data_IF_560912776744
#
_entry.id   IF_560912776744
#
_cell.length_a   1.000
_cell.length_b   1.000
_cell.length_c   1.000
_cell.angle_alpha   90.00
_cell.angle_beta   90.00
_cell.angle_gamma   90.00
#
_symmetry.space_group_name_H-M   'P 1'
#
loop_
_entity.id
_entity.type
_entity.pdbx_description
1 polymer ?
#
# COMPACT_ATOMS: atom_id res chain seq x y z
N UNK A 1 4.07 13.88 -24.94
CA UNK A 1 5.50 13.96 -24.68
C UNK A 1 6.37 13.49 -23.74
N UNK A 2 7.28 12.58 -24.19
CA UNK A 2 7.56 10.94 -23.22
C UNK A 2 8.81 11.84 -22.31
N UNK A 3 8.55 11.87 -21.26
CA UNK A 3 9.05 12.40 -20.32
C UNK A 3 9.22 10.59 -19.19
N UNK A 4 10.42 10.66 -18.82
CA UNK A 4 10.70 9.01 -18.23
C UNK A 4 11.96 9.60 -16.96
N UNK A 5 11.10 8.75 -15.83
CA UNK A 5 11.38 9.38 -14.59
C UNK A 5 12.60 7.87 -13.90
N UNK A 6 13.43 7.80 -13.28
CA UNK A 6 14.24 6.33 -13.46
C UNK A 6 14.44 6.95 -11.71
N UNK A 7 13.32 5.57 -10.90
CA UNK A 7 13.46 5.82 -9.60
C UNK A 7 14.07 4.28 -8.91
N UNK A 8 15.06 4.28 -7.97
CA UNK A 8 15.25 3.01 -7.16
C UNK A 8 16.14 3.46 -6.35
N UNK A 9 16.53 2.18 -5.58
CA UNK A 9 18.10 2.44 -4.51
C UNK A 9 19.06 2.46 -4.93
N UNK A 10 20.02 2.92 -4.05
CA UNK A 10 21.62 3.52 -4.76
C UNK A 10 22.15 1.77 -5.21
N UNK A 11 22.72 1.56 -6.42
CA UNK A 11 23.15 0.80 -7.30
C UNK A 11 22.43 -0.25 -7.72
N UNK A 12 21.23 0.38 -8.43
CA UNK A 12 20.28 -0.23 -9.09
C UNK A 12 20.57 -0.18 -10.66
N UNK A 13 21.55 1.49 -10.94
CA UNK A 13 21.98 1.77 -12.42
C UNK A 13 21.31 2.97 -13.11
N UNK A 14 20.61 3.65 -12.25
CA UNK A 14 19.77 4.79 -12.77
C UNK A 14 20.41 5.75 -13.71
N UNK A 15 21.70 6.38 -13.59
CA UNK A 15 22.43 7.04 -14.13
C UNK A 15 23.07 6.40 -15.57
N UNK A 16 23.16 4.93 -15.44
CA UNK A 16 23.85 4.96 -16.41
C UNK A 16 23.00 4.32 -17.57
N UNK A 17 21.58 3.34 -16.98
CA UNK A 17 20.58 3.43 -18.13
C UNK A 17 19.72 4.53 -18.57
N UNK A 18 19.74 5.39 -17.15
CA UNK A 18 19.02 6.67 -18.09
C UNK A 18 19.70 7.33 -19.27
N UNK A 19 21.51 7.38 -19.34
CA UNK A 19 21.92 7.57 -20.51
C UNK A 19 21.90 7.17 -21.35
N UNK A 20 21.47 5.41 -21.44
CA UNK A 20 21.77 5.14 -22.71
C UNK A 20 20.08 4.78 -22.89
N UNK A 21 19.00 5.35 -22.24
CA UNK A 21 17.58 5.51 -23.06
C UNK A 21 17.80 6.96 -23.52
N UNK A 22 18.19 7.58 -22.81
CA UNK A 22 18.23 9.47 -24.02
C UNK A 22 18.79 9.12 -24.99
N UNK A 23 20.13 8.42 -24.61
CA UNK A 23 20.42 8.21 -26.41
C UNK A 23 20.47 7.44 -27.36
N UNK A 24 19.20 6.63 -26.80
CA UNK A 24 18.16 5.53 -27.94
C UNK A 24 17.09 6.61 -28.30
N UNK A 25 16.39 7.47 -27.42
CA UNK A 25 15.33 8.79 -27.86
C UNK A 25 15.75 9.43 -28.53
N UNK A 26 16.70 10.12 -28.04
CA UNK A 26 17.25 11.29 -28.94
C UNK A 26 16.61 12.01 -28.06
N UNK A 27 16.76 11.96 -26.66
CA UNK A 27 16.55 13.26 -25.82
C UNK A 27 17.13 13.79 -24.57
N UNK A 28 17.40 14.91 -24.13
CA UNK A 28 18.13 15.15 -22.69
C UNK A 28 18.09 14.11 -21.62
N UNK A 29 19.40 13.65 -21.05
CA UNK A 29 19.49 12.89 -19.76
C UNK A 29 19.68 14.15 -18.53
N UNK A 30 18.86 14.15 -17.24
CA UNK A 30 19.25 14.72 -16.28
C UNK A 30 19.94 13.83 -15.15
N UNK A 31 20.60 14.14 -14.19
CA UNK A 31 21.03 13.22 -13.04
C UNK A 31 20.68 14.25 -12.03
N UNK A 32 20.05 13.94 -10.98
CA UNK A 32 19.79 14.98 -10.06
C UNK A 32 20.26 15.71 -9.00
N UNK A 33 21.12 14.26 -8.37
CA UNK A 33 22.10 14.25 -7.97
C UNK A 33 23.55 14.97 -8.23
N UNK A 34 23.81 14.81 -9.66
CA UNK A 34 24.82 15.34 -10.40
C UNK A 34 24.34 17.25 -10.39
N UNK A 35 22.58 17.55 -10.83
CA UNK A 35 22.72 19.13 -10.93
C UNK A 35 22.76 19.73 -9.84
N UNK A 36 22.27 18.85 -8.25
CA UNK A 36 22.07 19.50 -6.86
C UNK A 36 23.82 20.25 -6.52
N UNK A 37 24.71 19.06 -6.95
CA UNK A 37 26.49 19.10 -6.36
C UNK A 37 26.99 20.48 -7.47
N UNK A 38 26.54 20.37 -8.99
CA UNK A 38 26.60 21.59 -9.76
C UNK A 38 26.25 22.61 -9.47
N UNK A 39 25.01 23.18 -8.90
CA UNK A 39 24.53 24.09 -8.57
C UNK A 39 25.21 24.74 -7.13
N UNK A 40 25.22 23.24 -5.69
CA UNK A 40 25.78 23.86 -4.91
C UNK A 40 27.07 23.94 -4.99
N UNK A 41 28.50 23.56 -6.37
CA UNK A 41 29.30 23.92 -5.66
C UNK A 41 30.77 22.75 -5.09
N UNK A 42 29.67 22.03 -3.92
CA UNK A 42 30.43 20.69 -3.23
C UNK A 42 29.43 19.66 -3.36
N UNK A 43 29.99 18.66 -2.82
CA UNK A 43 29.26 17.08 -3.04
C UNK A 43 28.13 17.19 -1.98
N UNK A 44 27.42 15.50 -2.06
CA UNK A 44 26.04 15.97 -1.68
C UNK A 44 26.70 15.48 -0.04
N UNK A 45 27.64 14.63 0.28
CA UNK A 45 27.65 14.20 1.61
C UNK A 45 28.11 15.64 2.62
N UNK A 46 29.38 16.86 1.65
CA UNK A 46 29.70 18.25 2.30
C UNK A 46 28.31 18.72 2.27
N UNK A 47 27.20 18.94 1.70
CA UNK A 47 25.81 19.70 1.55
C UNK A 47 25.20 18.84 3.35
N UNK A 48 24.95 17.32 3.31
CA UNK A 48 25.04 16.64 4.22
C UNK A 48 25.43 17.40 5.66
N UNK A 49 26.87 17.49 5.35
CA UNK A 49 27.61 17.86 6.81
C UNK A 49 27.52 19.37 7.11
N UNK A 50 27.25 20.16 6.09
CA UNK A 50 26.82 21.42 6.13
C UNK A 50 25.54 22.29 6.40
N UNK A 51 24.60 21.39 6.01
CA UNK A 51 23.44 22.02 6.33
C UNK A 51 22.35 21.31 7.01
N UNK A 52 22.53 19.26 7.31
CA UNK A 52 21.69 18.09 7.72
C UNK A 52 21.05 17.74 6.73
N UNK A 53 20.43 16.52 6.82
CA UNK A 53 19.10 16.57 6.14
C UNK A 53 18.08 16.99 5.24
N UNK A 54 17.69 17.93 6.86
CA UNK A 54 16.19 18.55 6.39
C UNK A 54 16.61 19.61 5.28
N UNK A 55 18.06 20.39 5.15
CA UNK A 55 18.52 21.58 4.41
C UNK A 55 18.88 20.91 3.09
N UNK A 56 18.87 19.34 2.97
CA UNK A 56 19.74 18.84 1.31
C UNK A 56 18.17 18.56 0.91
N UNK A 57 16.96 18.26 1.70
CA UNK A 57 15.63 17.62 1.32
C UNK A 57 15.06 19.04 0.50
N UNK A 58 15.37 20.28 1.01
CA UNK A 58 15.03 21.75 0.38
C UNK A 58 15.61 21.91 -0.93
N UNK A 59 16.85 21.47 -0.62
CA UNK A 59 17.28 21.42 -2.19
C UNK A 59 16.87 20.80 -3.21
N UNK A 60 16.65 19.51 -2.52
CA UNK A 60 16.70 18.26 -3.69
C UNK A 60 14.49 18.45 -4.12
N UNK A 61 14.38 19.24 -3.03
CA UNK A 61 12.09 20.11 -3.76
C UNK A 61 12.82 20.80 -4.55
N UNK A 62 13.52 21.71 -4.58
CA UNK A 62 13.46 22.80 -5.41
C UNK A 62 14.42 22.53 -7.08
N UNK A 63 15.13 21.73 -6.47
CA UNK A 63 15.58 20.83 -8.04
C UNK A 63 15.03 20.24 -9.16
N UNK A 64 13.72 19.27 -8.24
CA UNK A 64 12.96 18.82 -8.83
C UNK A 64 12.09 19.61 -9.54
N UNK A 65 12.06 20.87 -8.54
CA UNK A 65 10.47 21.67 -8.80
C UNK A 65 10.97 22.63 -10.13
N UNK A 66 12.61 22.62 -10.34
CA UNK A 66 12.70 23.19 -11.53
C UNK A 66 13.49 22.28 -12.61
N UNK A 67 12.90 21.01 -12.63
CA UNK A 67 13.67 20.39 -13.94
C UNK A 67 12.69 20.52 -15.37
N UNK A 68 12.98 20.60 -16.36
CA UNK A 68 12.60 21.04 -17.90
C UNK A 68 11.04 19.94 -17.83
N UNK A 69 10.35 20.95 -17.95
CA UNK A 69 8.87 20.34 -18.76
C UNK A 69 8.63 19.40 -20.28
N UNK A 70 10.00 19.29 -20.27
CA UNK A 70 9.76 18.82 -22.18
C UNK A 70 10.37 17.61 -22.28
N UNK A 71 10.46 16.31 -23.07
CA UNK A 71 11.05 15.18 -23.23
C UNK A 71 12.34 15.24 -23.00
N UNK A 72 12.70 14.12 -21.92
CA UNK A 72 13.84 13.76 -20.85
C UNK A 72 13.62 12.74 -20.08
N UNK A 73 15.08 12.20 -20.25
CA UNK A 73 15.36 10.91 -19.07
C UNK A 73 15.92 11.73 -17.57
N UNK A 74 15.17 11.52 -16.66
CA UNK A 74 15.49 11.93 -15.04
C UNK A 74 15.55 10.63 -14.79
N UNK A 75 17.30 10.61 -14.10
CA UNK A 75 17.70 9.69 -12.70
C UNK A 75 17.86 10.49 -11.79
N UNK A 76 16.73 9.93 -10.52
CA UNK A 76 16.85 10.57 -9.01
C UNK A 76 17.53 10.43 -7.92
N UNK A 77 17.97 10.61 -7.62
CA UNK A 77 18.32 10.36 -6.36
C UNK A 77 17.48 9.37 -5.38
N UNK A 78 18.40 8.47 -4.29
CA UNK A 78 17.48 7.49 -3.89
C UNK A 78 16.54 7.67 -2.78
N UNK A 79 16.21 9.00 -2.32
CA UNK A 79 15.42 9.07 -1.23
C UNK A 79 14.51 10.41 -2.08
N UNK A 80 14.50 10.81 -3.45
CA UNK A 80 13.86 11.97 -4.24
C UNK A 80 12.73 11.78 -3.62
N UNK A 81 11.70 10.49 -4.07
CA UNK A 81 10.36 10.10 -4.16
C UNK A 81 9.81 9.87 -2.44
N UNK A 82 10.43 10.16 -1.55
CA UNK A 82 10.27 9.83 -0.35
C UNK A 82 9.31 10.98 -0.10
N UNK A 83 9.70 12.11 -0.11
CA UNK A 83 9.07 13.72 -0.75
C UNK A 83 7.78 13.74 -1.25
N UNK A 84 6.77 13.96 -0.92
CA UNK A 84 5.37 13.50 -1.65
C UNK A 84 5.58 14.49 -2.66
N UNK A 85 5.64 15.90 -2.17
CA UNK A 85 5.79 17.03 -3.08
C UNK A 85 6.64 16.58 -4.54
N UNK A 86 7.81 16.01 -4.30
CA UNK A 86 8.63 15.39 -5.25
C UNK A 86 8.13 14.44 -6.33
N UNK A 87 7.69 13.41 -5.47
CA UNK A 87 6.51 12.55 -6.10
C UNK A 87 5.69 12.89 -7.11
N UNK A 88 4.47 13.62 -6.49
CA UNK A 88 3.39 14.20 -7.13
C UNK A 88 4.42 14.88 -8.54
N UNK A 89 5.81 16.38 -8.07
CA UNK A 89 5.73 17.02 -9.41
C UNK A 89 6.60 16.13 -10.44
N UNK A 90 7.12 15.16 -10.01
CA UNK A 90 8.06 13.73 -10.97
C UNK A 90 6.74 12.95 -11.84
N UNK A 91 5.88 12.79 -11.66
CA UNK A 91 4.55 11.90 -11.79
C UNK A 91 3.83 12.63 -13.02
N UNK A 92 3.92 14.49 -12.93
CA UNK A 92 3.06 14.28 -14.19
C UNK A 92 3.94 14.68 -15.68
N UNK A 93 3.18 14.19 -16.58
CA UNK A 93 3.02 13.61 -17.71
C UNK A 93 4.13 12.77 -17.77
N UNK A 94 4.80 12.14 -16.91
CA UNK A 94 5.96 11.28 -16.89
C UNK A 94 5.80 9.36 -16.88
N UNK A 95 6.61 8.86 -17.57
CA UNK A 95 6.92 7.29 -17.44
C UNK A 95 7.63 7.16 -16.40
N UNK A 96 7.29 6.74 -14.89
CA UNK A 96 8.28 6.38 -13.62
C UNK A 96 8.53 4.79 -13.68
N UNK A 97 10.09 4.58 -13.80
CA UNK A 97 10.28 3.46 -14.10
C UNK A 97 11.40 3.39 -12.83
N UNK A 98 11.01 1.88 -12.08
CA UNK A 98 11.45 1.43 -10.90
C UNK A 98 12.31 0.59 -10.84
N UNK A 99 13.91 0.67 -10.82
CA UNK A 99 15.25 -0.50 -11.33
C UNK A 99 15.20 -1.09 -9.94
N UNK A 100 15.29 -2.16 -9.97
CA UNK A 100 15.41 -3.19 -8.88
C UNK A 100 16.46 -3.79 -9.10
N UNK A 101 17.47 -4.56 -7.88
CA UNK A 101 18.53 -5.43 -8.08
C UNK A 101 18.39 -6.25 -6.59
N UNK A 102 18.60 -7.40 -6.08
CA UNK A 102 18.82 -8.12 -5.08
C UNK A 102 19.88 -7.49 -4.58
N UNK A 103 19.54 -7.40 -2.95
CA UNK A 103 20.66 -6.91 -1.69
C UNK A 103 21.87 -7.24 -2.00
N UNK A 104 22.50 -8.40 -2.58
CA UNK A 104 23.52 -8.86 -2.67
C UNK A 104 24.25 -8.52 -3.93
N UNK A 105 23.57 -7.75 -4.81
CA UNK A 105 23.99 -6.99 -6.09
C UNK A 105 24.33 -5.78 -5.99
N UNK A 106 23.48 -4.93 -5.56
CA UNK A 106 23.73 -3.71 -4.90
C UNK A 106 24.55 -3.52 -4.00
N UNK A 107 24.80 -4.74 -2.51
CA UNK A 107 26.53 -4.63 -2.22
C UNK A 107 27.64 -4.61 -2.60
N UNK A 108 27.48 -5.38 -3.87
CA UNK A 108 28.49 -5.79 -4.73
C UNK A 108 28.75 -4.26 -5.09
N UNK A 109 27.97 -3.39 -5.91
CA UNK A 109 27.80 -2.52 -6.89
C UNK A 109 28.38 -1.10 -6.30
N UNK A 110 28.04 -1.29 -4.54
CA UNK A 110 28.59 0.15 -4.21
C UNK A 110 29.59 -0.33 -3.35
N UNK A 111 29.81 -1.25 -2.81
CA UNK A 111 31.57 -1.60 -2.34
C UNK A 111 32.43 -0.96 -3.45
N UNK A 112 32.27 -0.67 -4.70
CA UNK A 112 33.36 -0.25 -5.15
C UNK A 112 32.87 1.39 -5.53
N UNK A 113 32.22 2.16 -5.03
CA UNK A 113 31.52 3.26 -4.66
C UNK A 113 32.20 4.03 -3.77
N UNK A 114 32.99 5.57 -3.95
CA UNK A 114 33.56 6.18 -3.24
C UNK A 114 32.52 7.29 -2.13
N UNK A 115 31.21 6.74 -2.33
CA UNK A 115 29.74 7.33 -1.46
C UNK A 115 30.23 7.05 -0.18
N UNK A 116 29.55 7.55 0.91
CA UNK A 116 30.07 7.55 2.38
C UNK A 116 28.76 6.30 3.18
N UNK A 117 28.29 5.25 3.91
CA UNK A 117 27.28 4.80 4.42
C UNK A 117 26.12 5.99 4.41
N UNK A 118 24.83 5.94 4.72
CA UNK A 118 23.76 6.36 5.01
C UNK A 118 23.12 6.34 6.57
N UNK A 119 24.04 5.26 6.48
CA UNK A 119 23.72 4.61 8.08
C UNK A 119 24.99 3.82 9.01
N UNK A 120 24.94 4.04 10.32
CA UNK A 120 26.36 3.14 11.28
C UNK A 120 25.87 1.82 10.95
N UNK A 121 25.12 1.03 10.42
CA UNK A 121 24.52 -0.71 9.79
C UNK A 121 26.24 -1.06 8.92
N UNK A 122 25.91 -2.24 9.01
CA UNK A 122 26.67 -2.87 7.94
C UNK A 122 26.24 -2.45 6.74
N UNK A 123 26.93 -2.75 5.31
CA UNK A 123 25.98 -2.42 4.36
C UNK A 123 24.69 -3.06 3.42
N UNK A 124 25.15 -4.59 4.57
CA UNK A 124 24.04 -5.38 3.53
C UNK A 124 22.98 -4.93 4.85
N UNK A 125 22.94 -4.42 6.03
CA UNK A 125 21.87 -4.61 6.84
C UNK A 125 20.86 -3.25 6.65
N UNK A 126 22.11 -1.95 6.13
CA UNK A 126 21.72 -0.46 5.43
C UNK A 126 20.36 -0.69 4.30
N UNK A 127 20.70 -1.61 3.29
CA UNK A 127 20.38 -1.52 2.04
C UNK A 127 18.91 -2.64 2.32
N UNK A 128 18.69 -3.76 2.87
CA UNK A 128 17.75 -4.29 3.90
C UNK A 128 17.15 -3.41 4.37
N UNK A 129 17.47 -2.43 5.37
CA UNK A 129 16.51 -1.48 6.30
C UNK A 129 15.85 -0.49 5.38
N UNK A 130 16.60 -0.02 4.30
CA UNK A 130 16.48 0.88 3.47
C UNK A 130 15.60 0.06 2.25
N UNK A 131 15.52 -0.66 1.97
CA UNK A 131 14.66 -1.17 0.90
C UNK A 131 13.39 -1.69 1.61
N UNK A 132 13.23 -1.99 2.92
CA UNK A 132 12.13 -2.41 3.92
C UNK A 132 10.86 -0.91 3.85
N UNK A 133 11.29 0.21 3.69
CA UNK A 133 10.91 0.96 3.86
C UNK A 133 10.43 2.03 2.44
N UNK A 134 11.36 1.51 1.35
CA UNK A 134 10.81 2.52 0.10
C UNK A 134 10.45 1.63 -0.30
N UNK A 135 10.83 0.39 -0.93
CA UNK A 135 10.34 -0.43 -2.11
C UNK A 135 8.45 -0.16 -1.85
N UNK A 136 7.88 -0.32 -0.84
CA UNK A 136 6.25 -0.24 -1.02
C UNK A 136 5.92 1.15 -1.88
N UNK A 137 6.77 2.06 -2.00
CA UNK A 137 6.83 3.83 -2.06
C UNK A 137 6.85 3.96 -3.79
N UNK A 138 8.37 2.97 -3.74
CA UNK A 138 9.07 2.75 -5.13
C UNK A 138 7.86 2.10 -6.54
N UNK A 139 7.45 1.15 -5.73
CA UNK A 139 6.40 0.00 -6.14
C UNK A 139 5.39 0.46 -6.86
N UNK A 140 4.33 1.72 -6.06
CA UNK A 140 3.38 2.51 -5.69
C UNK A 140 3.29 3.65 -6.71
N UNK A 141 4.70 3.88 -7.09
CA UNK A 141 4.55 5.09 -8.12
C UNK A 141 4.84 4.42 -9.40
N UNK A 142 5.57 3.68 -9.84
CA UNK A 142 6.56 2.41 -10.46
C UNK A 142 5.27 2.60 -11.71
N UNK A 143 5.35 2.63 -13.20
CA UNK A 143 4.61 2.39 -14.15
C UNK A 143 5.21 1.06 -14.61
N UNK A 144 6.65 1.03 -14.55
CA UNK A 144 7.45 -0.22 -15.13
C UNK A 144 8.46 -0.72 -14.03
N UNK A 145 8.69 -1.60 -13.88
CA UNK A 145 9.28 -2.43 -13.14
C UNK A 145 10.75 -3.06 -14.03
N UNK A 146 11.82 -2.85 -13.53
CA UNK A 146 12.88 -3.18 -14.20
C UNK A 146 13.89 -4.11 -13.39
N UNK A 147 14.32 -5.31 -13.46
CA UNK A 147 15.22 -6.00 -12.31
C UNK A 147 16.73 -6.02 -13.48
N UNK A 148 17.73 -5.11 -12.68
CA UNK A 148 18.79 -5.00 -13.55
C UNK A 148 19.87 -5.95 -12.76
N UNK A 149 19.68 -7.18 -12.10
CA UNK A 149 20.61 -8.08 -11.30
C UNK A 149 21.30 -8.56 -12.43
N UNK A 150 20.63 -8.77 -13.16
CA UNK A 150 21.29 -10.09 -14.25
C UNK A 150 21.27 -9.67 -15.53
N UNK A 151 21.11 -8.49 -16.04
CA UNK A 151 20.74 -7.73 -17.39
C UNK A 151 21.85 -6.44 -17.47
N UNK A 152 22.36 -6.36 -18.55
CA UNK A 152 23.77 -5.26 -19.00
C UNK A 152 22.55 -3.86 -18.96
N UNK A 153 23.08 -2.43 -19.00
CA UNK A 153 22.23 -1.22 -19.21
C UNK A 153 22.06 -1.30 -20.45
N UNK A 154 22.42 -1.65 -21.79
CA UNK A 154 22.18 -1.75 -22.97
C UNK A 154 20.43 -2.59 -23.10
N UNK A 155 21.11 -3.71 -22.40
CA UNK A 155 19.32 -4.78 -22.52
C UNK A 155 18.45 -3.98 -21.70
N UNK A 156 18.70 -3.56 -20.59
CA UNK A 156 17.86 -2.80 -19.41
C UNK A 156 17.20 -1.68 -20.24
N UNK A 157 17.78 -1.03 -20.97
CA UNK A 157 17.28 0.34 -21.69
C UNK A 157 16.22 0.02 -22.81
N UNK A 158 16.73 -1.02 -23.43
CA UNK A 158 16.04 -1.64 -24.70
C UNK A 158 14.32 -2.03 -24.06
N UNK A 159 14.38 -3.08 -23.15
CA UNK A 159 13.77 -3.80 -22.61
C UNK A 159 12.50 -2.82 -21.80
N UNK A 160 12.80 -1.66 -21.27
CA UNK A 160 12.31 -0.41 -20.66
C UNK A 160 11.14 0.10 -21.81
N UNK A 161 11.69 0.17 -22.92
CA UNK A 161 11.27 0.82 -23.87
C UNK A 161 10.50 0.25 -24.75
N UNK A 162 10.50 -1.14 -24.77
CA UNK A 162 9.35 -2.04 -25.17
C UNK A 162 8.48 -2.98 -24.44
N UNK A 163 8.95 -2.76 -23.13
CA UNK A 163 7.83 -3.68 -22.20
C UNK A 163 6.26 -2.81 -22.19
N UNK A 164 5.99 -1.28 -22.99
CA UNK A 164 5.15 -0.84 -22.88
C UNK A 164 3.76 -1.96 -23.63
N UNK A 165 4.26 -2.71 -24.00
CA UNK A 165 3.23 -4.03 -25.19
C UNK A 165 2.60 -4.78 -23.93
N UNK A 166 1.41 -4.13 -23.38
CA UNK A 166 0.48 -5.28 -23.12
C UNK A 166 -0.64 -6.16 -24.19
N UNK A 167 -0.89 -7.35 -23.49
CA UNK A 167 -1.53 -8.01 -24.28
C UNK A 167 -2.68 -7.77 -24.28
N UNK A 168 -3.19 -6.24 -25.50
CA UNK A 168 -3.74 -5.79 -25.82
C UNK A 168 -5.40 -6.57 -26.37
N UNK A 169 -5.08 -8.02 -26.86
CA UNK A 169 -5.87 -8.88 -27.33
C UNK A 169 -6.70 -9.43 -25.86
N UNK A 170 -5.93 -10.44 -25.19
CA UNK A 170 -6.39 -10.29 -23.86
C UNK A 170 -7.20 -10.27 -23.06
N UNK A 171 -6.53 -8.73 -22.85
CA UNK A 171 -7.34 -7.76 -21.99
C UNK A 171 -8.53 -7.08 -22.56
N UNK A 172 -8.78 -6.82 -23.56
CA UNK A 172 -10.36 -6.65 -24.30
C UNK A 172 -11.26 -7.81 -24.35
N UNK A 173 -10.57 -9.05 -24.59
CA UNK A 173 -11.27 -9.84 -24.71
C UNK A 173 -12.00 -9.85 -22.95
N UNK A 174 -10.75 -9.94 -21.86
CA UNK A 174 -11.36 -9.92 -20.45
C UNK A 174 -12.86 -8.61 -20.15
N UNK A 175 -12.34 -7.72 -20.60
CA UNK A 175 -13.28 -6.57 -20.06
C UNK A 175 -14.47 -6.58 -21.13
N UNK A 176 -14.40 -6.98 -22.58
CA UNK A 176 -15.66 -7.95 -23.01
C UNK A 176 -16.43 -9.01 -22.23
N UNK A 177 -15.93 -9.73 -21.54
CA UNK A 177 -16.50 -10.90 -20.82
C UNK A 177 -16.75 -10.12 -19.57
N UNK A 178 -16.64 -8.99 -19.15
CA UNK A 178 -17.21 -8.41 -17.77
C UNK A 178 -18.25 -7.51 -17.98
N UNK A 179 -18.24 -7.26 -19.38
CA UNK A 179 -19.65 -6.32 -19.75
C UNK A 179 -19.00 -5.05 -19.23
N UNK A 180 -17.73 -4.60 -19.30
CA UNK A 180 -16.57 -3.71 -19.59
C UNK A 180 -16.08 -2.59 -20.76
N UNK A 181 -16.14 -1.38 -20.72
CA UNK A 181 -15.97 -1.14 -22.06
C UNK A 181 -14.61 -1.65 -22.38
N UNK A 182 -13.78 -1.86 -23.58
CA UNK A 182 -13.02 -2.38 -23.80
C UNK A 182 -11.99 -0.94 -23.96
N UNK A 183 -12.24 -0.08 -24.30
CA UNK A 183 -11.24 1.04 -24.28
C UNK A 183 -10.35 1.02 -22.96
N UNK A 184 -10.83 0.76 -21.87
CA UNK A 184 -10.69 0.27 -20.46
C UNK A 184 -9.04 0.15 -20.25
N UNK A 185 -8.59 -0.55 -22.03
CA UNK A 185 -7.41 -1.45 -22.38
C UNK A 185 -6.58 -0.61 -22.54
N UNK A 186 -6.26 0.90 -22.71
CA UNK A 186 -5.92 2.17 -23.16
C UNK A 186 -5.52 2.79 -21.89
N UNK A 187 -6.25 2.81 -20.66
CA UNK A 187 -5.77 3.43 -19.53
C UNK A 187 -4.21 3.07 -18.87
N UNK A 188 -3.81 4.04 -19.00
CA UNK A 188 -2.74 3.98 -18.60
C UNK A 188 -2.16 2.93 -17.21
N UNK A 189 -2.96 3.00 -16.40
CA UNK A 189 -3.19 2.64 -14.98
C UNK A 189 -4.39 2.28 -14.84
N UNK A 190 -4.22 0.23 -14.62
CA UNK A 190 -5.47 0.02 -14.68
C UNK A 190 -5.26 -0.50 -12.74
N UNK A 191 -6.55 -0.65 -11.80
CA UNK A 191 -6.90 -0.72 -10.58
C UNK A 191 -7.86 -1.41 -10.76
N UNK A 192 -7.85 -2.46 -9.75
CA UNK A 192 -9.67 -2.78 -9.12
C UNK A 192 -9.96 -3.06 -7.73
N UNK A 193 -11.14 -3.54 -7.76
CA UNK A 193 -11.50 -4.32 -5.88
C UNK A 193 -12.04 -5.79 -6.77
N UNK A 194 -11.61 -6.80 -5.86
CA UNK A 194 -12.04 -7.97 -5.98
C UNK A 194 -12.80 -8.31 -4.77
N UNK A 195 -14.02 -9.62 -5.03
CA UNK A 195 -14.87 -10.28 -3.98
C UNK A 195 -16.26 -10.69 -4.74
N UNK A 196 -16.50 -11.44 -3.37
CA UNK A 196 -17.86 -11.63 -4.28
C UNK A 196 -19.05 -11.86 -2.86
N UNK A 197 -20.02 -11.00 -2.91
CA UNK A 197 -20.15 -9.60 -4.11
C UNK A 197 -18.96 -8.26 -3.74
N UNK A 198 -18.88 -7.72 -4.43
CA UNK A 198 -18.18 -6.39 -4.56
C UNK A 198 -18.78 -5.23 -4.82
N UNK A 199 -20.12 -5.27 -5.74
CA UNK A 199 -20.63 -3.90 -6.30
C UNK A 199 -21.29 -3.18 -5.01
N UNK A 200 -20.65 -3.48 -3.89
CA UNK A 200 -21.67 -1.88 -3.19
C UNK A 200 -20.38 -1.68 -2.33
N UNK A 201 -18.71 -1.71 -2.70
CA UNK A 201 -17.88 -0.80 -2.28
C UNK A 201 -17.62 0.17 -2.81
N UNK A 202 -17.63 1.02 -1.90
CA UNK A 202 -16.91 2.40 -1.85
C UNK A 202 -15.64 2.75 -2.36
N UNK A 203 -14.91 1.85 -2.97
CA UNK A 203 -13.24 2.22 -3.40
C UNK A 203 -12.99 2.81 -4.53
N UNK A 204 -14.19 2.56 -5.64
CA UNK A 204 -14.03 3.19 -6.56
C UNK A 204 -14.37 4.37 -6.93
N UNK A 205 -15.62 4.54 -6.02
CA UNK A 205 -15.94 6.28 -6.42
C UNK A 205 -14.89 6.56 -5.72
N UNK A 206 -13.89 6.42 -4.50
CA UNK A 206 -13.03 7.39 -3.53
C UNK A 206 -11.67 7.18 -4.51
N UNK A 207 -11.29 6.58 -5.25
CA UNK A 207 -10.00 5.67 -5.77
C UNK A 207 -10.08 6.39 -7.14
N UNK A 208 -11.14 6.71 -7.92
CA UNK A 208 -11.63 7.59 -9.18
C UNK A 208 -11.52 9.12 -8.70
N UNK A 209 -11.77 9.65 -7.92
CA UNK A 209 -11.94 11.22 -7.48
C UNK A 209 -10.63 11.22 -7.26
N UNK A 210 -9.85 10.46 -6.03
CA UNK A 210 -8.88 11.03 -6.10
C UNK A 210 -7.53 10.81 -7.39
N UNK A 211 -7.46 9.99 -7.87
CA UNK A 211 -6.92 9.93 -9.30
C UNK A 211 -6.75 10.97 -10.06
N UNK A 212 -8.25 11.57 -10.37
CA UNK A 212 -8.31 12.88 -10.86
C UNK A 212 -7.29 13.98 -10.10
N UNK A 213 -8.22 14.36 -9.12
CA UNK A 213 -7.28 15.21 -7.92
C UNK A 213 -6.02 14.87 -8.32
N UNK A 214 -5.09 14.21 -8.06
CA UNK A 214 -3.37 13.86 -8.50
C UNK A 214 -3.78 13.55 -9.45
N UNK A 215 -4.29 13.71 -10.43
CA UNK A 215 -3.42 14.15 -12.08
C UNK A 215 -2.96 12.67 -12.67
N UNK A 216 -3.39 11.27 -12.08
CA UNK A 216 -2.70 9.97 -11.68
C UNK A 216 -3.52 9.35 -12.92
N UNK A 217 -3.21 9.15 -14.34
CA UNK A 217 -3.69 8.66 -15.30
C UNK A 217 -4.40 6.99 -15.41
N UNK A 218 -5.07 6.55 -14.47
CA UNK A 218 -5.35 5.66 -13.62
C UNK A 218 -7.05 5.25 -13.66
N UNK A 219 -7.77 4.34 -13.86
CA UNK A 219 -9.10 3.57 -13.70
C UNK A 219 -8.94 2.45 -12.25
N UNK A 220 -10.10 2.88 -11.63
CA UNK A 220 -10.13 1.70 -10.71
C UNK A 220 -11.68 1.36 -10.68
N UNK A 221 -11.90 -0.52 -10.78
CA UNK A 221 -12.59 -0.37 -11.39
C UNK A 221 -13.29 -2.02 -10.81
N UNK A 222 -14.75 -2.43 -10.47
CA UNK A 222 -15.14 -3.44 -10.44
C UNK A 222 -14.85 -4.32 -11.01
N UNK A 223 -13.45 -5.71 -10.19
CA UNK A 223 -13.63 -6.79 -10.77
C UNK A 223 -14.05 -8.02 -10.05
N UNK A 224 -15.55 -8.22 -9.99
CA UNK A 224 -15.70 -9.41 -9.63
C UNK A 224 -14.76 -10.89 -9.98
N UNK A 225 -15.00 -11.91 -9.02
CA UNK A 225 -14.21 -13.02 -9.27
C UNK A 225 -14.90 -14.12 -8.26
N UNK A 226 -15.18 -15.74 -9.07
CA UNK A 226 -15.34 -16.17 -8.52
C UNK A 226 -14.95 -17.18 -7.61
N UNK A 227 -13.11 -16.87 -7.45
CA UNK A 227 -12.35 -17.55 -6.68
C UNK A 227 -11.25 -16.33 -7.13
N UNK A 228 -10.01 -16.64 -5.87
CA UNK A 228 -9.11 -15.61 -6.09
C UNK A 228 -7.79 -16.29 -6.99
N UNK A 229 -8.01 -17.28 -7.47
CA UNK A 229 -6.89 -17.72 -8.90
C UNK A 229 -7.79 -17.01 -10.11
N UNK A 230 -9.12 -16.87 -10.05
CA UNK A 230 -9.61 -15.85 -11.43
C UNK A 230 -9.84 -14.35 -11.14
N UNK A 231 -9.56 -14.10 -10.11
CA UNK A 231 -9.11 -12.74 -9.45
C UNK A 231 -7.72 -11.65 -10.34
N UNK A 232 -6.70 -13.07 -10.44
CA UNK A 232 -5.18 -12.84 -9.96
C UNK A 232 -5.26 -12.62 -11.76
N UNK A 233 -6.02 -13.91 -12.46
CA UNK A 233 -5.61 -14.48 -14.07
C UNK A 233 -6.82 -13.13 -14.64
N UNK A 234 -7.23 -12.50 -14.25
CA UNK A 234 -8.14 -11.28 -14.67
C UNK A 234 -7.68 -9.75 -14.12
N UNK A 235 -6.41 -9.91 -13.55
CA UNK A 235 -5.61 -8.80 -12.96
C UNK A 235 -4.42 -9.08 -13.79
N UNK A 236 -3.96 -9.90 -13.93
CA UNK A 236 -3.08 -10.38 -15.20
C UNK A 236 -3.15 -10.12 -16.74
N UNK A 237 -4.45 -10.47 -17.19
CA UNK A 237 -5.13 -9.93 -18.06
C UNK A 237 -5.17 -8.70 -18.71
N UNK A 238 -5.26 -7.99 -17.36
CA UNK A 238 -6.14 -6.44 -18.08
C UNK A 238 -4.39 -5.89 -17.63
N UNK A 239 -3.71 -6.29 -17.48
CA UNK A 239 -2.35 -5.37 -17.12
C UNK A 239 -2.64 -4.67 -15.65
N UNK A 240 -2.90 -5.01 -14.69
CA UNK A 240 -3.98 -4.03 -13.89
C UNK A 240 -2.36 -4.20 -12.96
N UNK A 241 -2.45 -2.90 -12.04
CA UNK A 241 -1.31 -2.82 -11.38
C UNK A 241 -1.37 -2.78 -10.20
N UNK A 242 -2.53 -2.82 -9.98
CA UNK A 242 -2.87 -3.09 -8.46
C UNK A 242 -4.29 -3.73 -7.97
N UNK A 243 -4.71 -4.38 -6.82
CA UNK A 243 -6.15 -5.05 -6.81
C UNK A 243 -6.19 -5.04 -5.75
N UNK A 244 -7.41 -4.14 -4.96
CA UNK A 244 -7.65 -4.50 -3.71
C UNK A 244 -8.69 -5.70 -3.25
N UNK A 245 -8.63 -6.34 -2.54
CA UNK A 245 -9.22 -7.71 -2.14
C UNK A 245 -10.00 -8.08 -0.88
N UNK A 246 -11.44 -8.27 -0.80
CA UNK A 246 -12.26 -7.83 -0.18
C UNK A 246 -12.67 -9.90 0.11
N UNK A 247 -13.95 -9.86 1.31
CA UNK A 247 -14.46 -11.17 1.25
C UNK A 247 -14.86 -11.59 -0.27
N UNK A 248 -15.05 -12.86 -0.29
CA UNK A 248 -13.90 -14.35 0.66
C UNK A 248 -12.56 -14.20 0.26
N UNK A 249 -11.99 -13.34 -0.67
CA UNK A 249 -11.01 -14.18 -1.31
C UNK A 249 -9.47 -13.24 0.01
N UNK A 250 -9.76 -12.51 1.01
CA UNK A 250 -8.14 -12.38 1.42
C UNK A 250 -7.58 -13.30 2.27
N UNK A 251 -8.01 -14.58 2.78
CA UNK A 251 -7.14 -15.75 3.21
C UNK A 251 -6.44 -16.58 1.93
N UNK A 252 -7.32 -16.94 1.00
CA UNK A 252 -7.22 -17.56 0.14
C UNK A 252 -5.99 -16.86 -1.00
N UNK A 253 -5.79 -15.54 -1.41
CA UNK A 253 -5.24 -14.97 -1.92
C UNK A 253 -3.57 -15.01 -1.47
N UNK A 254 -3.44 -15.31 -0.28
CA UNK A 254 -2.33 -15.21 0.11
C UNK A 254 -1.18 -16.46 -0.60
N UNK A 255 -2.03 -17.18 -0.67
CA UNK A 255 -1.16 -18.72 -1.36
C UNK A 255 -0.57 -18.23 -2.84
N UNK A 256 -1.45 -17.36 -3.45
CA UNK A 256 -1.05 -16.98 -4.93
C UNK A 256 -0.09 -15.89 -5.20
N UNK A 257 0.37 -14.84 -4.13
CA UNK A 257 1.04 -13.94 -4.09
C UNK A 257 2.62 -14.35 -4.02
N UNK A 258 3.75 -14.09 -5.15
CA UNK A 258 5.07 -14.22 -4.78
C UNK A 258 5.64 -13.78 -3.43
N UNK A 259 5.52 -12.51 -3.12
CA UNK A 259 6.15 -11.45 -2.48
C UNK A 259 4.96 -11.18 -1.20
N UNK A 260 4.48 -11.89 -0.40
CA UNK A 260 3.45 -11.63 0.79
C UNK A 260 4.50 -10.48 1.78
N UNK A 261 4.37 -9.22 2.25
CA UNK A 261 4.73 -8.41 3.14
C UNK A 261 4.45 -9.59 4.87
N UNK A 262 5.59 -9.02 5.47
CA UNK A 262 5.85 -9.92 6.84
C UNK A 262 4.17 -9.75 7.70
N UNK A 263 3.92 -8.65 8.05
CA UNK A 263 2.27 -8.23 8.55
C UNK A 263 1.63 -9.36 7.86
N UNK A 264 0.97 -9.53 6.20
CA UNK A 264 0.42 -10.84 5.20
C UNK A 264 0.53 -11.63 6.43
N UNK A 265 2.12 -12.47 6.22
CA UNK A 265 2.17 -13.34 6.71
C UNK A 265 1.57 -14.31 8.15
N UNK A 266 2.02 -12.99 9.16
CA UNK A 266 1.66 -13.00 10.45
C UNK A 266 0.33 -13.09 10.47
N UNK A 267 -0.67 -12.07 9.98
CA UNK A 267 -2.24 -12.23 9.94
C UNK A 267 -2.67 -13.73 8.90
N UNK A 268 -1.60 -13.95 7.87
CA UNK A 268 -2.62 -15.03 6.86
C UNK A 268 -3.74 -14.70 6.25
N UNK A 269 -3.81 -13.38 6.04
CA UNK A 269 -4.94 -12.69 4.95
C UNK A 269 -4.47 -11.49 4.81
N UNK A 270 -4.58 -11.12 3.21
CA UNK A 270 -4.08 -9.74 2.60
C UNK A 270 -5.56 -9.03 2.14
N UNK A 271 -5.30 -7.61 2.03
CA UNK A 271 -6.82 -6.98 1.25
C UNK A 271 -6.00 -6.10 -0.08
N UNK A 272 -4.62 -6.31 -0.39
CA UNK A 272 -3.76 -5.76 -1.20
C UNK A 272 -3.15 -6.31 -2.09
N UNK A 273 -3.34 -6.07 -3.24
CA UNK A 273 -1.91 -6.95 -4.32
C UNK A 273 -1.63 -5.73 -5.09
N UNK A 274 -0.26 -5.91 -5.27
CA UNK A 274 0.34 -5.05 -5.92
C UNK A 274 1.22 -5.58 -7.05
N UNK A 275 1.23 -5.33 -8.38
CA UNK A 275 1.75 -6.15 -9.66
C UNK A 275 3.22 -5.31 -9.72
N UNK A 276 4.32 -5.69 -9.72
CA UNK A 276 5.56 -5.03 -10.17
C UNK A 276 6.75 -6.12 -10.74
N UNK A 277 6.94 -5.77 -12.04
CA UNK A 277 8.11 -6.63 -12.95
C UNK A 277 7.68 -8.48 -12.80
N UNK A 278 6.46 -8.66 -13.17
CA UNK A 278 6.01 -9.78 -13.06
C UNK A 278 5.83 -10.50 -11.79
N UNK A 279 6.00 -9.61 -10.53
CA UNK A 279 5.81 -10.29 -9.57
C UNK A 279 4.79 -9.87 -8.76
N UNK A 280 4.18 -10.52 -7.60
CA UNK A 280 2.85 -10.10 -6.81
C UNK A 280 2.74 -9.59 -5.60
N UNK A 281 3.16 -8.92 -5.16
CA UNK A 281 3.26 -8.56 -3.75
C UNK A 281 1.67 -7.80 -3.22
N UNK A 282 1.88 -8.69 -1.86
CA UNK A 282 0.32 -8.84 -0.87
C UNK A 282 0.63 -7.79 0.34
N UNK A 283 -0.09 -7.46 0.69
CA UNK A 283 -0.08 -6.21 1.89
C UNK A 283 -1.66 -6.19 2.68
N UNK A 284 -1.24 -6.07 3.62
CA UNK A 284 -2.85 -6.00 4.69
C UNK A 284 -2.73 -4.33 5.24
N UNK A 285 -4.22 -3.56 4.82
CA UNK A 285 -3.43 -1.98 5.53
C UNK A 285 -5.26 -2.33 6.43
N UNK A 286 -5.81 -3.25 6.63
CA UNK A 286 -6.72 -3.37 7.42
C UNK A 286 -6.71 -3.37 9.17
N UNK A 287 -5.12 -4.21 9.22
CA UNK A 287 -4.81 -3.97 10.59
C UNK A 287 -4.16 -2.01 10.89
N UNK A 288 -3.59 -1.89 9.88
CA UNK A 288 -3.31 0.05 9.90
C UNK A 288 -4.76 0.83 9.82
N UNK A 289 -5.83 0.36 9.67
CA UNK A 289 -7.32 0.85 9.78
C UNK A 289 -7.66 0.41 11.01
N UNK A 290 -6.97 -0.04 11.82
CA UNK A 290 -7.52 -0.58 13.47
C UNK A 290 -6.82 0.02 14.44
N UNK A 291 -5.15 0.21 13.87
CA UNK A 291 -4.05 0.58 14.75
C UNK A 291 -4.27 2.12 14.87
N UNK A 292 -5.17 2.46 14.10
CA UNK A 292 -4.52 4.33 13.70
C UNK A 292 -5.51 4.88 14.57
N UNK A 293 -6.69 4.39 15.07
CA UNK A 293 -7.94 5.09 15.83
C UNK A 293 -7.76 4.67 17.03
N UNK A 294 -7.00 3.81 16.96
CA UNK A 294 -6.47 3.13 18.96
C UNK A 294 -5.55 3.66 19.38
N UNK A 295 -4.31 4.42 19.01
CA UNK A 295 -3.26 5.22 19.27
C UNK A 295 -3.47 5.55 21.20
N UNK A 296 -4.34 5.97 20.92
CA UNK A 296 -4.53 6.27 22.85
C UNK A 296 -5.07 5.63 23.85
N UNK A 297 -4.90 3.93 23.18
CA UNK A 297 -5.69 2.92 24.05
C UNK A 297 -4.10 2.04 24.42
N UNK A 298 -3.07 2.41 23.98
CA UNK A 298 -1.56 1.52 24.56
C UNK A 298 -1.85 0.51 25.81
N UNK A 299 -1.58 -0.29 25.87
CA UNK A 299 -1.62 -1.24 27.02
C UNK A 299 -3.03 -1.65 27.41
N UNK A 300 -3.93 -1.17 27.04
CA UNK A 300 -5.59 -1.79 27.31
C UNK A 300 -5.97 -3.15 27.47
N UNK A 301 -6.82 -3.54 28.19
CA UNK A 301 -7.53 -4.90 28.26
C UNK A 301 -8.13 -5.02 26.97
N UNK A 302 -8.12 -5.53 26.00
CA UNK A 302 -8.98 -5.90 24.46
C UNK A 302 -9.65 -7.18 24.30
N UNK A 303 -11.35 -6.75 23.94
CA UNK A 303 -12.13 -8.25 23.58
C UNK A 303 -12.40 -7.81 22.07
N UNK A 304 -11.67 -8.99 21.31
CA UNK A 304 -12.04 -9.08 19.65
C UNK A 304 -12.90 -10.37 19.67
N UNK A 305 -14.06 -9.51 19.15
CA UNK A 305 -15.48 -10.42 18.89
C UNK A 305 -14.95 -10.76 17.42
N UNK A 306 -14.97 -12.22 17.10
CA UNK A 306 -14.62 -13.09 15.62
C UNK A 306 -13.33 -13.76 15.79
N UNK A 307 -13.19 -14.59 14.57
CA UNK A 307 -12.14 -15.32 14.49
C UNK A 307 -11.98 -15.90 12.81
N UNK A 308 -12.07 -14.38 12.03
CA UNK A 308 -11.99 -14.77 10.53
C UNK A 308 -10.63 -13.58 10.27
N UNK A 309 -10.21 -13.22 9.13
CA UNK A 309 -8.70 -12.44 8.37
C UNK A 309 -9.10 -11.19 9.27
N UNK A 310 -10.66 -10.48 9.39
CA UNK A 310 -10.54 -9.08 9.97
C UNK A 310 -10.17 -9.41 11.41
N UNK A 311 -10.63 -10.25 11.83
CA UNK A 311 -10.30 -10.33 13.63
C UNK A 311 -8.77 -11.04 13.68
N UNK A 312 -8.24 -11.83 12.90
CA UNK A 312 -6.75 -11.94 13.35
C UNK A 312 -5.62 -10.19 12.39
N UNK A 313 -6.25 -9.42 11.86
CA UNK A 313 -5.93 -8.36 11.43
C UNK A 313 -6.29 -7.18 12.76
N UNK A 314 -7.03 -7.40 13.37
CA UNK A 314 -7.78 -6.52 14.75
C UNK A 314 -6.38 -7.23 15.64
N UNK A 315 -6.32 -8.35 15.81
CA UNK A 315 -5.34 -8.91 16.85
C UNK A 315 -4.11 -8.49 16.53
N UNK A 316 -3.83 -8.37 15.47
CA UNK A 316 -1.77 -8.04 15.19
C UNK A 316 -2.05 -6.50 15.19
N UNK A 317 -3.13 -5.65 15.25
CA UNK A 317 -2.41 -4.22 15.29
C UNK A 317 -3.02 -4.13 17.01
N UNK A 318 -3.56 -5.00 17.71
CA UNK A 318 -3.88 -4.30 18.89
C UNK A 318 -2.33 -4.90 19.85
N UNK A 319 -1.72 -6.19 19.14
CA UNK A 319 -0.73 -6.52 19.94
C UNK A 319 0.53 -5.62 19.50
N UNK A 320 0.45 -4.87 18.47
CA UNK A 320 1.64 -3.73 17.70
C UNK A 320 1.21 -2.45 18.99
N UNK A 321 0.28 -2.18 19.67
CA UNK A 321 -0.05 -1.03 20.70
C UNK A 321 0.26 -2.06 22.08
N UNK A 322 0.61 -3.06 22.26
CA UNK A 322 0.96 -3.71 23.56
C UNK A 322 -0.03 -3.71 24.40
N UNK A 323 -0.92 -4.00 23.57
CA UNK A 323 -3.15 -4.34 24.18
C UNK A 323 -3.24 -6.33 25.24
N UNK A 324 -3.09 -6.37 25.62
CA UNK A 324 -3.80 -7.85 26.48
C UNK A 324 -5.31 -8.12 25.37
N UNK A 325 -5.52 -9.29 24.73
CA UNK A 325 -5.75 -9.68 23.66
C UNK A 325 -6.83 -10.78 24.58
N UNK A 326 -8.36 -11.03 24.52
CA UNK A 326 -9.10 -11.87 24.75
C UNK A 326 -9.86 -12.05 23.44
N UNK A 327 -9.63 -13.23 22.61
CA UNK A 327 -10.52 -13.50 21.80
C UNK A 327 -11.63 -14.38 22.05
N UNK A 328 -13.06 -13.88 21.81
CA UNK A 328 -14.21 -14.71 21.29
C UNK A 328 -15.15 -14.73 20.16
N UNK A 329 -15.69 -16.48 20.36
CA UNK A 329 -15.99 -16.28 19.12
C UNK A 329 -17.17 -17.52 18.71
N UNK A 330 -18.09 -17.32 18.08
CA UNK A 330 -18.87 -18.27 18.45
C UNK A 330 -18.56 -19.91 17.98
N UNK A 331 -18.02 -20.28 17.19
CA UNK A 331 -17.64 -21.69 17.25
C UNK A 331 -15.86 -21.40 17.81
N UNK A 332 -16.18 -21.82 19.16
CA UNK A 332 -14.76 -21.91 19.89
C UNK A 332 -13.50 -22.40 19.69
N UNK A 333 -13.46 -23.57 18.74
CA UNK A 333 -12.56 -23.95 18.61
C UNK A 333 -11.73 -22.96 17.25
N UNK A 334 -12.57 -22.02 16.29
CA UNK A 334 -11.34 -21.27 15.73
C UNK A 334 -11.36 -19.90 16.50
N UNK A 335 -12.22 -19.49 17.62
CA UNK A 335 -11.42 -18.50 18.63
C UNK A 335 -10.31 -19.33 19.17
N UNK A 336 -10.35 -20.21 19.82
CA UNK A 336 -8.84 -20.88 20.58
C UNK A 336 -7.40 -20.97 19.24
N UNK A 337 -7.71 -21.44 18.17
CA UNK A 337 -6.79 -21.49 17.10
C UNK A 337 -6.46 -20.01 16.74
N UNK A 338 -6.92 -19.38 16.38
CA UNK A 338 -6.80 -17.58 16.22
C UNK A 338 -5.75 -17.33 17.27
N UNK A 339 -6.72 -17.99 18.65
CA UNK A 339 -5.65 -17.54 19.55
C UNK A 339 -4.21 -17.82 20.23
N UNK A 340 -3.96 -19.33 20.10
CA UNK A 340 -2.52 -20.13 20.03
C UNK A 340 -1.63 -19.21 18.78
N UNK A 341 -2.41 -19.03 17.17
CA UNK A 341 -1.47 -18.31 16.19
C UNK A 341 -1.07 -17.23 16.92
N UNK A 342 -1.61 -16.22 17.62
CA UNK A 342 -0.98 -15.16 18.56
C UNK A 342 -0.53 -14.79 19.65
N UNK A 343 -0.79 -16.16 20.55
CA UNK A 343 -0.10 -16.08 21.84
C UNK A 343 -1.41 -15.44 22.81
N UNK A 344 -2.33 -15.37 22.66
CA UNK A 344 -3.02 -14.55 23.38
C UNK A 344 -4.07 -15.77 23.71
N UNK A 345 -5.33 -14.72 24.47
CA UNK A 345 -6.20 -16.01 25.59
C UNK A 345 -7.51 -15.97 24.59
N UNK A 346 -8.32 -17.05 23.99
CA UNK A 346 -9.23 -17.13 24.40
C UNK A 346 -10.24 -17.24 25.11
N UNK A 347 -11.94 -16.88 25.01
CA UNK A 347 -12.71 -17.12 26.28
C UNK A 347 -13.95 -17.06 25.55
N UNK A 348 -14.71 -17.63 26.22
CA UNK A 348 -16.85 -17.35 26.07
C UNK A 348 -16.60 -15.77 26.09
N UNK A 349 -17.92 -15.84 25.75
CA UNK A 349 -17.86 -13.78 25.88
C UNK A 349 -18.43 -13.06 26.46
N UNK A 350 -19.22 -14.19 27.75
CA UNK A 350 -19.69 -13.95 28.96
C UNK A 350 -18.86 -14.04 30.41
N UNK A 351 -17.69 -14.30 29.98
CA UNK A 351 -16.39 -13.72 31.11
C UNK A 351 -15.48 -13.15 30.54
N UNK A 352 -15.69 -11.79 29.40
CA UNK A 352 -15.20 -11.41 29.25
C UNK A 352 -15.31 -9.81 30.32
N UNK A 353 -15.47 -10.14 31.51
CA UNK A 353 -16.04 -8.36 32.17
C UNK A 353 -15.59 -7.65 32.67
N UNK A 354 -13.89 -7.19 32.08
CA UNK A 354 -13.09 -6.38 32.54
C UNK A 354 -12.31 -6.16 31.46
N UNK A 355 -13.14 -5.36 30.40
CA UNK A 355 -12.19 -4.83 29.35
C UNK A 355 -12.22 -3.20 28.87
N UNK A 356 -11.38 -2.65 28.76
CA UNK A 356 -11.66 -1.22 28.21
C UNK A 356 -11.65 -1.38 26.39
N UNK A 357 -11.25 -1.87 25.98
CA UNK A 357 -12.01 -1.91 24.36
C UNK A 357 -12.71 -3.48 23.99
N UNK A 358 -13.66 -3.16 23.09
CA UNK A 358 -14.11 -4.31 22.37
C UNK A 358 -14.20 -3.60 21.10
N UNK A 359 -13.86 -4.84 19.87
CA UNK A 359 -13.75 -4.56 18.64
C UNK A 359 -14.79 -5.73 18.12
N UNK A 360 -16.06 -5.50 17.04
CA UNK A 360 -16.81 -6.08 16.51
C UNK A 360 -15.96 -6.66 15.05
N UNK A 361 -15.62 -7.71 14.79
CA UNK A 361 -14.76 -8.54 13.85
C UNK A 361 -15.94 -9.55 13.18
N UNK A 362 -17.07 -9.55 13.34
CA UNK A 362 -17.87 -10.27 12.63
C UNK A 362 -18.85 -9.32 11.88
N UNK A 363 -19.58 -10.14 10.65
CA UNK A 363 -20.76 -9.50 9.79
C UNK A 363 -21.98 -9.03 10.85
N UNK A 364 -21.30 -9.21 11.54
CA UNK A 364 -23.31 -9.61 12.33
C UNK A 364 -23.31 -7.44 12.76
N UNK A 365 -24.32 -7.26 12.45
CA UNK A 365 -24.53 -5.85 12.18
C UNK A 365 -24.63 -5.03 10.35
N UNK A 366 -24.19 -5.66 9.25
CA UNK A 366 -24.06 -5.43 8.20
C UNK A 366 -25.62 -5.82 7.59
N UNK A 367 -26.56 -6.34 7.97
CA UNK A 367 -27.71 -6.44 7.37
C UNK A 367 -28.79 -5.80 8.27
N UNK A 368 -29.79 -5.67 7.98
CA UNK A 368 -31.18 -4.81 8.70
C UNK A 368 -32.02 -6.35 9.32
N UNK A 369 -31.75 -5.54 10.23
CA UNK A 369 -32.14 -6.47 11.59
C UNK A 369 -31.56 -7.41 12.60
N UNK A 370 -30.36 -7.60 12.05
CA UNK A 370 -28.89 -7.83 12.32
C UNK A 370 -29.18 -8.05 14.55
N UNK A 371 -28.67 -8.41 15.50
CA UNK A 371 -28.63 -8.08 16.60
C UNK A 371 -27.50 -7.67 16.78
N UNK A 372 -26.80 -7.65 17.92
CA UNK A 372 -25.51 -6.87 18.93
C UNK A 372 -24.85 -8.35 19.14
N UNK A 373 -23.67 -8.29 18.35
CA UNK A 373 -22.11 -9.55 18.72
C UNK A 373 -21.96 -9.20 20.07
N UNK A 374 -22.16 -8.37 21.06
CA UNK A 374 -21.81 -8.10 22.29
C UNK A 374 -23.45 -8.08 22.87
N UNK A 375 -22.91 -8.77 24.40
CA UNK A 375 -23.77 -8.84 25.41
C UNK A 375 -24.31 -7.30 26.00
N UNK A 376 -25.05 -6.93 26.11
CA UNK A 376 -25.23 -5.82 27.33
C UNK A 376 -24.58 -5.02 27.87
N UNK A 377 -24.32 -6.25 29.18
CA UNK A 377 -23.85 -6.55 30.29
C UNK A 377 -22.08 -5.81 30.08
N UNK A 378 -21.81 -5.87 29.00
CA UNK A 378 -20.13 -5.52 28.34
C UNK A 378 -20.60 -3.85 28.50
N UNK A 379 -21.18 -3.73 27.75
CA UNK A 379 -21.36 -1.95 27.41
C UNK A 379 -21.68 -0.99 28.84
N UNK A 380 -20.31 -0.61 28.92
CA UNK A 380 -20.55 0.15 30.47
C UNK A 380 -19.87 1.89 29.87
N UNK A 381 -19.81 2.71 30.73
CA UNK A 381 -19.00 3.67 30.67
C UNK A 381 -17.73 3.63 31.00
N UNK A 382 -16.86 4.46 30.31
CA UNK A 382 -15.18 3.98 30.08
C UNK A 382 -14.72 2.82 28.92
N UNK A 383 -15.87 2.08 28.75
CA UNK A 383 -15.52 0.94 27.79
C UNK A 383 -15.67 1.77 25.91
N UNK A 384 -14.35 1.21 25.55
CA UNK A 384 -14.27 1.93 23.87
C UNK A 384 -14.94 0.50 22.94
N UNK A 385 -15.75 0.78 22.08
CA UNK A 385 -16.51 -0.10 21.25
C UNK A 385 -16.12 -0.01 19.62
N UNK A 386 -14.81 -0.47 19.26
CA UNK A 386 -15.03 -0.17 17.81
C UNK A 386 -15.53 -1.37 16.48
N UNK A 387 -16.37 -1.00 16.19
CA UNK A 387 -17.38 -2.11 15.19
C UNK A 387 -16.69 -1.84 13.62
N UNK A 388 -15.76 -2.92 13.66
CA UNK A 388 -15.26 -3.20 12.05
C UNK A 388 -16.72 -2.90 10.99
N UNK A 389 -17.67 -3.28 10.96
CA UNK A 389 -18.37 -2.75 10.14
C UNK A 389 -19.21 -1.25 9.74
N UNK A 390 -19.07 -0.99 8.65
CA UNK A 390 -19.12 0.28 7.91
C UNK A 390 -20.21 0.47 6.98
N UNK A 391 -20.59 -0.17 6.76
CA UNK A 391 -22.49 -0.26 6.54
C UNK A 391 -23.24 -1.18 6.95
N UNK A 392 -23.90 -0.61 7.50
CA UNK A 392 -24.58 0.88 8.26
C UNK A 392 -23.51 1.50 9.06
N UNK A 393 -23.82 2.63 9.26
CA UNK A 393 -22.63 3.51 9.85
C UNK A 393 -22.55 3.32 11.43
N UNK A 394 -23.77 2.81 11.73
CA UNK A 394 -24.22 3.38 12.90
C UNK A 394 -25.19 1.59 13.19
N UNK A 395 -24.80 0.57 13.00
CA UNK A 395 -25.17 -0.36 13.87
C UNK A 395 -25.80 -0.72 14.83
N UNK A 396 -26.41 -1.87 15.35
CA UNK A 396 -27.25 -2.03 16.59
C UNK A 396 -25.92 -1.62 17.75
N UNK A 397 -24.91 -2.74 17.25
CA UNK A 397 -23.86 -2.79 18.44
C UNK A 397 -23.35 -1.43 18.98
N UNK A 398 -23.01 -0.30 18.02
CA UNK A 398 -22.94 1.27 18.21
C UNK A 398 -24.12 1.62 18.91
N UNK A 399 -25.27 1.30 18.44
CA UNK A 399 -26.21 2.17 19.32
C UNK A 399 -26.47 1.53 20.83
N UNK A 400 -26.07 0.71 20.82
CA UNK A 400 -26.30 0.06 22.22
C UNK A 400 -25.44 0.51 23.21
N UNK A 401 -24.29 0.81 22.59
CA UNK A 401 -22.88 1.25 23.28
C UNK A 401 -22.67 2.68 23.54
N UNK A 402 -23.48 3.60 22.44
CA UNK A 402 -23.72 4.62 22.97
C UNK A 402 -24.63 5.07 24.00
N UNK A 403 -25.82 4.38 23.69
CA UNK A 403 -26.61 4.37 24.83
C UNK A 403 -26.43 3.65 25.94
N UNK A 404 -25.62 3.03 26.32
CA UNK A 404 -24.49 2.99 27.67
C UNK A 404 -23.49 3.53 28.15
N UNK A 405 -23.30 5.08 27.50
CA UNK A 405 -22.09 5.30 27.57
C UNK A 405 -20.87 4.82 27.11
N UNK A 406 -20.61 4.03 26.53
CA UNK A 406 -19.33 3.92 25.69
C UNK A 406 -19.14 5.24 24.65
N UNK A 407 -17.30 4.90 24.85
CA UNK A 407 -16.79 5.64 23.42
C UNK A 407 -17.14 4.66 22.43
N UNK A 408 -17.58 5.13 20.85
CA UNK A 408 -18.27 4.27 19.71
C UNK A 408 -16.71 4.50 18.65
N UNK A 409 -16.22 3.85 18.02
CA UNK A 409 -15.17 4.14 17.00
C UNK A 409 -16.14 3.34 15.60
N UNK A 410 -16.80 3.48 14.95
CA UNK A 410 -17.27 3.81 13.65
C UNK A 410 -16.68 2.75 12.86
N UNK A 411 -17.16 1.78 11.88
CA UNK A 411 -15.79 1.37 10.54
C UNK A 411 -15.76 1.83 9.83
N UNK A 412 -16.28 3.12 9.77
CA UNK A 412 -15.85 4.10 8.80
C UNK A 412 -14.43 4.68 9.15
N UNK A 413 -14.04 4.47 10.25
CA UNK A 413 -12.58 5.02 10.52
C UNK A 413 -11.70 4.45 9.73
N UNK A 414 -12.06 2.74 10.45
CA UNK A 414 -11.45 1.65 9.79
C UNK A 414 -11.31 1.47 8.30
N UNK A 415 -12.53 2.35 7.83
CA UNK A 415 -11.97 2.06 5.72
C UNK A 415 -11.70 3.49 5.33
N UNK A 416 -11.37 4.67 6.33
CA UNK A 416 -11.05 5.76 5.88
C UNK A 416 -9.05 5.59 5.79
N UNK A 417 -8.65 4.76 7.67
CA UNK A 417 -7.40 4.80 7.47
C UNK A 417 -6.95 3.81 6.45
N UNK A 418 -7.65 2.36 6.19
CA UNK A 418 -6.94 1.30 5.57
C UNK A 418 -6.95 1.75 4.15
N UNK A 419 -7.93 2.71 3.34
CA UNK A 419 -7.88 3.11 2.14
C UNK A 419 -7.15 4.66 1.86
N UNK A 420 -6.20 4.90 3.40
CA UNK A 420 -5.05 6.16 3.27
C UNK A 420 -4.43 5.12 2.96
N UNK A 421 -3.82 4.25 3.89
CA UNK A 421 -2.55 3.13 3.17
C UNK A 421 -2.57 2.14 2.34
N UNK A 422 -3.90 2.01 1.69
CA UNK A 422 -3.93 0.81 0.18
C UNK A 422 -3.75 2.15 -0.79
N UNK A 423 -4.31 3.27 -0.94
CA UNK A 423 -3.76 4.47 -1.93
C UNK A 423 -2.67 4.58 -2.09
N UNK A 424 -1.92 5.27 -0.78
CA UNK A 424 -0.62 4.98 -0.68
C UNK A 424 0.37 3.49 -1.86
N UNK A 425 0.15 2.79 -0.84
CA UNK A 425 0.75 1.55 -1.29
C UNK A 425 0.48 1.46 -3.28
N UNK A 426 -0.48 1.43 -3.50
CA UNK A 426 -1.34 1.65 -5.04
C UNK A 426 -0.47 2.50 -6.36
N UNK A 427 -0.30 3.90 -5.54
CA UNK A 427 0.19 5.32 -6.25
C UNK A 427 1.24 5.72 -5.60
N UNK A 428 1.78 5.44 -4.76
CA UNK A 428 2.93 6.33 -4.01
C UNK A 428 2.79 7.57 -3.37
N UNK A 429 1.14 7.92 -3.00
CA UNK A 429 0.59 9.12 -3.05
C UNK A 429 0.22 9.26 -1.58
N UNK A 430 -0.11 9.83 -0.61
CA UNK A 430 -0.67 9.69 0.30
C UNK A 430 -1.45 10.74 0.18
N UNK A 431 -2.71 10.57 0.17
CA UNK A 431 -3.77 11.60 -0.07
C UNK A 431 -4.67 12.24 1.31
N UNK A 432 -3.82 12.02 2.81
CA UNK A 432 -4.19 12.64 3.55
C UNK A 432 -5.75 12.30 4.06
N UNK A 433 -5.91 11.58 5.39
CA UNK A 433 -6.80 11.52 6.07
C UNK A 433 -8.35 12.38 5.68
N UNK A 434 -8.06 13.80 5.80
CA UNK A 434 -9.29 14.57 5.60
C UNK A 434 -9.54 14.99 3.84
N UNK A 435 -9.08 14.91 3.19
CA UNK A 435 -8.71 14.29 1.64
C UNK A 435 -9.81 13.26 1.52
N UNK A 436 -9.83 11.74 2.45
CA UNK A 436 -10.42 10.90 2.01
C UNK A 436 -11.81 10.92 2.55
N UNK A 437 -11.60 11.93 3.83
CA UNK A 437 -13.59 12.29 4.34
C UNK A 437 -14.53 13.11 3.87
N UNK A 438 -13.69 14.08 3.22
CA UNK A 438 -14.18 14.82 2.16
C UNK A 438 -14.99 14.19 0.57
N UNK A 439 -14.20 13.58 0.19
CA UNK A 439 -14.19 12.70 -1.13
C UNK A 439 -15.98 12.04 -0.64
N UNK A 440 -15.52 11.02 0.93
CA UNK A 440 -16.33 9.76 1.21
C UNK A 440 -17.70 10.45 1.97
N UNK A 441 -17.78 11.99 1.92
CA UNK A 441 -19.09 12.53 2.13
C UNK A 441 -19.34 13.62 1.08
N UNK A 442 -19.31 13.55 -0.28
CA UNK A 442 -19.44 13.96 -1.34
C UNK A 442 -20.74 12.82 -2.20
#
# INVERSE_FOLDING_TARGET
MERYILIGLRGTGKSTIGKRMAKILGIPFYDTDTLIEGRAGCTIPEIFLAIGEAGFREIEREMIASLPEGPAVIATGGGAVMDQKNAESLRKEAHIILLTADPEVLEARIMGSSRPPLTELSLSDEIRQISKIRMPIYRGLADICMDTGMVNADEAASSILTSQERDTEEGVKTLRRMSLDPDLIKTPLLFGITGNPVSHSRSPHLYNRLFSEYAIPGKYLFLPAGSAEEAITTMQALGAKGLSVTIPFKETMVSRIDEPDPDVTAIGALNTVVSCGGKLYGHNTDWIGIREPLQGHKGADALVVGAGGAAAAAVYALQSLDMNVIIANRTEERGRALARRFGCTSAPISSSRKVDLIINATPVGMKEGDGSPVPSELLRPGVTVFDLVYTPPMTRLLKNAHASGCTIIPGTELFIHQARAQFKLLTGIDPGLDRIREVLSS
#
